data_IF_736229421091
#
_entry.id   IF_736229421091
#
_cell.length_a   1.000
_cell.length_b   1.000
_cell.length_c   1.000
_cell.angle_alpha   90.00
_cell.angle_beta   90.00
_cell.angle_gamma   90.00
#
_symmetry.space_group_name_H-M   'P 1'
#
loop_
_entity.id
_entity.type
_entity.pdbx_description
1 polymer ?
#
# COMPACT_ATOMS: atom_id res chain seq x y z
N UNK A 1 -2.97 77.71 -11.54
CA UNK A 1 -2.23 76.52 -11.21
C UNK A 1 -2.95 75.74 -9.99
N UNK A 2 -3.70 74.26 -10.07
CA UNK A 2 -3.72 73.48 -10.70
C UNK A 2 -2.52 72.73 -10.29
N UNK A 3 -3.04 71.71 -10.17
CA UNK A 3 -2.72 70.31 -10.54
C UNK A 3 -3.51 69.08 -9.27
N UNK A 4 -4.45 68.71 -9.77
CA UNK A 4 -5.02 67.37 -9.17
C UNK A 4 -4.12 66.22 -10.03
N UNK A 5 -4.20 65.43 -8.61
CA UNK A 5 -3.84 63.55 -9.36
C UNK A 5 -4.64 63.20 -8.62
N UNK A 6 -5.45 62.15 -8.96
CA UNK A 6 -6.26 61.19 -8.42
C UNK A 6 -4.80 59.77 -8.33
N UNK A 7 -6.04 58.77 -7.68
CA UNK A 7 -5.50 57.39 -7.47
C UNK A 7 -4.47 56.62 -7.35
N UNK A 8 -4.25 55.57 -6.26
CA UNK A 8 -4.34 54.30 -6.43
C UNK A 8 -4.51 53.44 -5.27
N UNK A 9 -5.83 52.72 -5.19
CA UNK A 9 -6.22 51.78 -4.39
C UNK A 9 -5.30 50.44 -4.33
N UNK A 10 -4.69 50.30 -4.10
CA UNK A 10 -3.84 48.97 -4.16
C UNK A 10 -5.13 47.66 -3.68
N UNK A 11 -5.72 47.12 -4.10
CA UNK A 11 -6.41 45.78 -3.65
C UNK A 11 -5.53 44.65 -3.82
N UNK A 12 -5.16 44.65 -2.53
CA UNK A 12 -4.17 43.43 -2.40
C UNK A 12 -5.09 42.05 -2.45
N UNK A 13 -5.21 41.57 -3.27
CA UNK A 13 -6.06 40.13 -4.23
C UNK A 13 -5.50 38.69 -3.18
N UNK A 14 -6.01 38.77 -1.95
CA UNK A 14 -5.89 37.89 -0.80
C UNK A 14 -6.85 36.59 -0.80
N UNK A 15 -7.03 36.31 -2.56
CA UNK A 15 -8.25 35.15 -2.67
C UNK A 15 -7.82 34.27 -3.28
N UNK A 16 -6.31 33.82 -3.28
CA UNK A 16 -5.79 32.45 -3.90
C UNK A 16 -5.03 31.34 -2.91
N UNK A 17 -5.03 31.79 -1.47
CA UNK A 17 -4.38 31.27 -0.41
C UNK A 17 -5.15 29.78 -0.10
N UNK A 18 -6.51 29.67 0.02
CA UNK A 18 -7.27 28.76 0.48
C UNK A 18 -7.78 27.45 -0.04
N UNK A 19 -7.41 27.31 -1.48
CA UNK A 19 -7.65 26.37 -2.25
C UNK A 19 -6.98 25.64 -2.78
N UNK A 20 -5.44 25.82 -2.37
CA UNK A 20 -4.12 25.30 -2.12
C UNK A 20 -4.14 24.77 -1.54
N UNK A 21 -4.08 25.25 -0.38
CA UNK A 21 -4.08 24.28 1.37
C UNK A 21 -5.00 22.70 1.47
N UNK A 22 -6.41 23.45 0.85
CA UNK A 22 -7.44 21.97 1.00
C UNK A 22 -7.06 20.87 0.00
N UNK A 23 -6.19 20.88 -0.99
CA UNK A 23 -6.06 19.92 -2.29
C UNK A 23 -4.26 19.17 -1.46
N UNK A 24 -3.82 19.98 -0.91
CA UNK A 24 -2.33 19.40 -0.34
C UNK A 24 -2.99 18.76 1.09
N UNK A 25 -3.40 19.11 1.59
CA UNK A 25 -4.69 19.00 2.81
C UNK A 25 -4.86 17.36 2.69
N UNK A 26 -5.48 17.25 1.51
CA UNK A 26 -6.24 15.88 0.90
C UNK A 26 -5.28 14.68 0.58
N UNK A 27 -4.06 15.50 -0.43
CA UNK A 27 -3.08 14.95 -0.95
C UNK A 27 -2.17 13.79 0.99
N UNK A 28 -1.91 14.71 1.60
CA UNK A 28 -1.54 13.96 2.53
C UNK A 28 -2.30 13.00 3.05
N UNK A 29 -3.68 13.38 3.67
CA UNK A 29 -4.65 12.74 3.88
C UNK A 29 -4.40 11.01 2.97
N UNK A 30 -4.65 11.45 1.71
CA UNK A 30 -4.45 9.62 0.75
C UNK A 30 -3.30 9.34 1.08
N UNK A 31 -2.03 9.58 1.44
CA UNK A 31 -1.14 9.02 1.37
C UNK A 31 -0.88 8.32 2.70
N UNK A 32 -1.37 9.52 3.45
CA UNK A 32 -1.40 8.34 5.27
C UNK A 32 -1.95 7.25 5.14
N UNK A 33 -3.22 7.86 4.67
CA UNK A 33 -4.68 6.11 4.61
C UNK A 33 -3.76 5.34 3.85
N UNK A 34 -3.10 5.48 2.51
CA UNK A 34 -2.04 4.39 2.31
C UNK A 34 -1.25 3.43 2.68
N UNK A 35 -0.66 4.42 3.48
CA UNK A 35 0.41 3.82 3.74
C UNK A 35 -0.15 2.86 5.55
N UNK A 36 -1.66 3.46 5.66
CA UNK A 36 -2.54 2.80 6.57
C UNK A 36 -3.19 1.22 6.21
N UNK A 37 -3.38 1.37 5.42
CA UNK A 37 -3.66 0.23 4.04
C UNK A 37 -2.57 -0.99 3.88
N UNK A 38 -1.78 -0.68 3.55
CA UNK A 38 -0.55 -1.15 2.80
C UNK A 38 0.07 -1.74 4.34
N UNK A 39 -0.06 -1.29 5.07
CA UNK A 39 0.67 -1.25 6.86
C UNK A 39 -0.35 -2.24 7.33
N UNK A 40 -1.60 -2.24 6.68
CA UNK A 40 -2.54 -3.25 8.29
C UNK A 40 -2.13 -4.41 7.59
N UNK A 41 -1.83 -5.92 8.70
CA UNK A 41 -1.89 -6.60 8.96
C UNK A 41 -2.31 -7.36 10.04
N UNK A 42 -2.61 -8.62 10.04
CA UNK A 42 -3.17 -9.15 11.09
C UNK A 42 -2.17 -9.53 12.46
N UNK A 43 -2.49 -8.94 13.16
CA UNK A 43 -1.17 -9.22 14.53
C UNK A 43 -1.71 -10.45 14.97
N UNK A 44 -0.73 -10.67 16.08
CA UNK A 44 -0.94 -11.91 16.71
C UNK A 44 -1.79 -12.05 17.95
N UNK A 45 -2.66 -13.47 17.93
CA UNK A 45 -3.64 -13.41 19.01
C UNK A 45 -4.99 -12.12 18.59
N UNK A 46 -4.75 -12.07 17.85
CA UNK A 46 -6.02 -10.82 17.11
C UNK A 46 -6.80 -11.70 16.32
N UNK A 47 -8.75 -11.84 16.51
CA UNK A 47 -9.06 -12.34 15.34
C UNK A 47 -9.06 -11.83 14.27
N UNK A 48 -8.97 -12.65 13.13
CA UNK A 48 -8.91 -12.16 12.03
C UNK A 48 -9.80 -11.28 11.37
N UNK A 49 -11.12 -11.20 11.85
CA UNK A 49 -12.37 -9.90 11.41
C UNK A 49 -12.18 -8.85 11.65
N UNK A 50 -11.12 -8.91 13.25
CA UNK A 50 -10.41 -7.01 13.52
C UNK A 50 -9.80 -6.86 12.15
N UNK A 51 -8.70 -7.46 12.05
CA UNK A 51 -7.92 -7.01 10.54
C UNK A 51 -9.23 -6.62 9.56
N UNK A 52 -9.80 -8.01 8.75
CA UNK A 52 -10.61 -7.46 8.17
C UNK A 52 -11.42 -6.21 7.52
N UNK A 53 -12.09 -5.76 9.74
CA UNK A 53 -12.77 -4.62 9.98
C UNK A 53 -11.73 -3.67 9.33
N UNK A 54 -10.45 -3.35 10.14
CA UNK A 54 -9.89 -2.42 10.08
C UNK A 54 -9.57 -2.33 8.78
N UNK A 55 -8.86 -3.47 7.69
CA UNK A 55 -8.55 -2.89 6.74
C UNK A 55 -9.87 -2.45 5.38
N UNK A 56 -11.01 -3.09 5.91
CA UNK A 56 -12.15 -2.24 5.25
C UNK A 56 -12.63 -0.70 5.51
N UNK A 57 -11.97 -0.60 7.00
CA UNK A 57 -12.61 1.00 7.36
C UNK A 57 -11.61 1.94 7.10
N UNK A 58 -10.27 1.53 6.45
CA UNK A 58 -9.39 2.46 5.58
C UNK A 58 -9.52 2.40 4.58
N UNK A 59 -10.31 1.55 3.53
CA UNK A 59 -10.97 1.44 1.91
C UNK A 59 -11.92 2.34 1.71
N UNK A 60 -12.86 2.62 3.10
CA UNK A 60 -14.08 2.84 3.05
C UNK A 60 -13.47 4.70 3.18
N UNK A 61 -12.45 5.14 4.05
CA UNK A 61 -12.16 6.32 4.18
C UNK A 61 -11.23 6.59 2.89
N UNK A 62 -10.83 5.86 2.15
CA UNK A 62 -10.04 6.16 1.09
C UNK A 62 -11.26 6.41 -0.40
N UNK A 63 -12.33 5.97 -0.36
CA UNK A 63 -13.19 5.87 -1.11
C UNK A 63 -13.96 7.52 -0.70
N UNK A 64 -14.15 7.66 0.58
CA UNK A 64 -14.22 8.96 0.70
C UNK A 64 -13.71 10.46 0.18
N UNK A 65 -12.42 10.21 -0.02
CA UNK A 65 -11.82 10.70 -0.62
C UNK A 65 -11.70 11.00 -2.32
N UNK A 66 -12.66 10.07 -2.80
CA UNK A 66 -12.28 9.81 -3.82
C UNK A 66 -11.61 8.98 -4.67
N UNK A 67 -10.75 8.35 -3.47
CA UNK A 67 -9.81 6.99 -3.76
C UNK A 67 -10.12 6.01 -3.36
N UNK A 68 -11.14 5.25 -4.11
CA UNK A 68 -11.88 4.16 -4.20
C UNK A 68 -10.63 3.01 -4.38
N UNK A 69 -10.50 1.41 -3.73
CA UNK A 69 -9.54 0.97 -4.08
C UNK A 69 -10.21 -0.51 -4.35
N UNK A 70 -9.68 -0.96 -5.65
CA UNK A 70 -10.37 -2.13 -5.99
C UNK A 70 -10.46 -3.01 -5.39
N UNK A 71 -11.17 -3.93 -5.75
CA UNK A 71 -11.69 -5.22 -4.97
C UNK A 71 -10.53 -5.97 -5.15
N UNK A 72 -9.82 -6.49 -6.21
CA UNK A 72 -8.21 -7.01 -6.66
C UNK A 72 -7.54 -6.69 -5.65
N UNK A 73 -7.65 -5.02 -5.04
CA UNK A 73 -5.96 -4.64 -4.48
C UNK A 73 -6.95 -4.90 -2.94
N UNK A 74 -7.70 -4.92 -2.85
CA UNK A 74 -8.34 -5.45 -1.24
C UNK A 74 -7.81 -7.03 -0.89
N UNK A 75 -7.83 -7.87 -1.70
CA UNK A 75 -8.16 -9.07 -2.13
C UNK A 75 -6.35 -8.77 -2.16
N UNK A 76 -5.16 -8.59 -2.40
CA UNK A 76 -3.87 -8.71 -2.44
C UNK A 76 -3.44 -8.15 -1.23
N UNK A 77 -4.34 -6.88 -0.90
CA UNK A 77 -3.77 -6.74 0.51
C UNK A 77 -4.32 -7.58 1.38
N UNK A 78 -5.39 -7.96 1.64
CA UNK A 78 -6.03 -8.76 2.50
C UNK A 78 -4.75 -10.08 2.58
N UNK A 79 -4.80 -10.70 1.70
CA UNK A 79 -3.91 -11.68 1.67
C UNK A 79 -2.17 -11.66 2.29
N UNK A 80 -1.94 -10.21 1.72
CA UNK A 80 -0.55 -9.53 1.68
C UNK A 80 -0.02 -9.72 3.48
N UNK A 81 -1.30 -8.91 4.03
CA UNK A 81 -0.84 -8.72 5.67
C UNK A 81 -1.41 -10.56 6.57
N UNK A 82 -1.57 -11.53 5.67
CA UNK A 82 -2.09 -12.55 6.67
C UNK A 82 -0.57 -13.27 6.82
N UNK A 83 -0.49 -13.68 7.92
CA UNK A 83 1.09 -13.92 8.25
C UNK A 83 1.20 -15.59 7.76
N UNK A 84 2.43 -16.42 7.60
CA UNK A 84 3.05 -17.29 7.13
C UNK A 84 2.22 -18.32 7.24
N UNK A 85 1.53 -19.02 8.55
CA UNK A 85 0.40 -19.94 8.98
C UNK A 85 -0.52 -19.81 7.73
N UNK A 86 -1.22 -19.10 6.72
CA UNK A 86 -2.08 -19.30 6.04
C UNK A 86 -1.18 -19.16 4.72
N UNK A 87 -0.22 -19.31 4.48
CA UNK A 87 0.54 -19.02 2.86
C UNK A 87 -0.28 -20.82 2.30
N UNK A 88 -0.53 -21.88 2.49
CA UNK A 88 -1.00 -22.62 1.94
C UNK A 88 -3.06 -22.15 1.36
N UNK A 89 -3.16 -21.03 2.25
CA UNK A 89 -4.88 -20.78 1.37
C UNK A 89 -3.68 -19.24 0.99
N UNK A 90 -3.25 -18.35 1.12
CA UNK A 90 -2.67 -17.43 0.07
C UNK A 90 -2.39 -18.14 -1.23
N UNK A 91 -2.09 -19.07 -1.75
CA UNK A 91 -1.71 -19.79 -2.42
C UNK A 91 -3.10 -20.37 -3.25
N UNK A 92 -3.60 -20.81 -2.70
CA UNK A 92 -5.18 -21.23 -2.98
C UNK A 92 -5.96 -20.12 -3.99
N UNK A 93 -5.76 -18.77 -2.90
CA UNK A 93 -6.30 -17.63 -3.33
C UNK A 93 -5.79 -16.84 -4.51
N UNK A 94 -4.69 -16.91 -4.23
CA UNK A 94 -3.57 -16.26 -5.51
C UNK A 94 -3.55 -17.03 -6.94
N UNK A 95 -4.14 -18.40 -6.77
CA UNK A 95 -3.75 -19.06 -7.84
C UNK A 95 -5.27 -19.13 -8.60
N UNK A 96 -6.01 -18.43 -8.31
CA UNK A 96 -7.65 -18.29 -9.14
C UNK A 96 -7.61 -16.89 -9.78
N UNK A 97 -8.02 -17.51 -10.74
CA UNK A 97 -8.27 -16.49 -11.62
C UNK A 97 -9.89 -16.69 -12.78
N UNK A 98 -10.67 -15.64 -12.61
CA UNK A 98 -10.00 -13.91 -11.98
C UNK A 98 -10.01 -14.54 -10.58
N UNK A 99 -9.13 -13.22 -9.71
CA UNK A 99 -9.00 -12.96 -8.21
C UNK A 99 -10.72 -13.15 -8.08
N UNK A 100 -10.74 -13.77 -6.44
CA UNK A 100 -12.01 -13.85 -6.31
C UNK A 100 -12.30 -12.39 -5.77
N UNK A 101 -13.89 -11.87 -5.76
CA UNK A 101 -13.93 -10.44 -4.84
C UNK A 101 -13.55 -10.60 -3.21
N UNK A 102 -13.69 -9.57 -2.68
CA UNK A 102 -13.13 -9.36 -1.11
C UNK A 102 -13.97 -10.05 -0.25
N UNK A 103 -15.50 -10.10 -0.94
CA UNK A 103 -16.17 -10.75 -0.09
C UNK A 103 -15.97 -12.35 0.07
N UNK A 104 -15.96 -12.86 -0.80
CA UNK A 104 -15.35 -14.30 -1.13
C UNK A 104 -14.23 -14.39 -0.67
N UNK A 105 -13.34 -14.13 -0.61
CA UNK A 105 -11.78 -14.36 -0.24
C UNK A 105 -11.98 -13.82 1.38
N UNK A 106 -12.42 -12.76 1.69
CA UNK A 106 -13.00 -13.13 3.60
C UNK A 106 -13.50 -14.12 3.85
N UNK A 107 -14.51 -14.74 2.86
CA UNK A 107 -15.17 -15.49 3.01
C UNK A 107 -14.16 -17.35 3.07
N UNK A 108 -13.24 -17.35 2.93
CA UNK A 108 -12.24 -18.07 2.02
C UNK A 108 -11.84 -18.38 3.63
N UNK A 109 -11.32 -16.93 3.95
CA UNK A 109 -9.93 -17.11 4.91
C UNK A 109 -10.89 -17.46 6.31
N UNK A 110 -12.09 -17.21 6.42
CA UNK A 110 -13.13 -17.34 8.18
C UNK A 110 -13.69 -18.80 7.90
N UNK A 111 -13.75 -18.99 6.77
CA UNK A 111 -13.93 -20.83 6.58
C UNK A 111 -12.02 -21.41 7.26
N UNK A 112 -10.82 -21.39 6.91
CA UNK A 112 -9.81 -21.82 6.85
C UNK A 112 -9.65 -21.00 9.19
N UNK A 113 -10.26 -20.73 8.96
CA UNK A 113 -10.24 -20.30 10.75
C UNK A 113 -11.45 -21.58 11.68
N UNK A 114 -12.27 -21.69 11.09
CA UNK A 114 -13.16 -22.76 11.35
C UNK A 114 -12.64 -24.65 11.26
N UNK A 115 -12.21 -24.64 10.10
CA UNK A 115 -11.95 -25.72 9.76
C UNK A 115 -10.57 -26.02 9.43
N UNK A 116 -9.70 -27.30 10.03
CA UNK A 116 -8.87 -27.51 9.20
C UNK A 116 -9.14 -28.10 7.77
N UNK A 117 -8.36 -27.11 6.84
CA UNK A 117 -7.76 -27.91 5.31
C UNK A 117 -7.58 -28.87 4.94
N UNK A 118 -8.54 -30.05 4.23
CA UNK A 118 -7.61 -30.87 4.30
C UNK A 118 -7.58 -30.42 2.25
N UNK A 119 -6.00 -30.91 1.80
CA UNK A 119 -5.32 -30.97 0.87
C UNK A 119 -6.29 -31.60 -0.29
N UNK A 120 -7.05 -30.79 -1.00
CA UNK A 120 -7.37 -31.29 -2.34
C UNK A 120 -7.04 -31.15 -3.25
N UNK A 121 -6.31 -31.83 -4.12
CA UNK A 121 -5.36 -31.61 -4.88
C UNK A 121 -5.99 -31.34 -6.07
N UNK A 122 -6.72 -31.00 -6.44
CA UNK A 122 -7.39 -30.99 -7.77
C UNK A 122 -6.50 -30.04 -9.14
N UNK A 123 -5.33 -31.43 -9.60
CA UNK A 123 -4.81 -31.07 -10.98
C UNK A 123 -6.11 -31.21 -11.66
N UNK A 124 -6.15 -30.17 -12.52
CA UNK A 124 -5.77 -30.33 -14.09
C UNK A 124 -6.97 -28.90 -14.54
N UNK A 125 -5.91 -28.01 -15.13
CA UNK A 125 -6.26 -27.15 -16.59
C UNK A 125 -4.97 -27.15 -16.93
N UNK A 126 -4.61 -27.39 -18.61
CA UNK A 126 -3.97 -27.04 -19.21
C UNK A 126 -3.58 -25.54 -19.40
N UNK A 127 -3.61 -24.78 -19.22
CA UNK A 127 -3.39 -23.39 -18.94
C UNK A 127 -2.57 -22.68 -20.35
N UNK A 128 -3.40 -21.72 -20.32
CA UNK A 128 -2.90 -20.63 -21.28
C UNK A 128 -2.47 -19.85 -20.79
N UNK A 129 -1.29 -19.11 -21.64
CA UNK A 129 0.21 -18.38 -21.39
C UNK A 129 -0.54 -17.34 -20.63
N UNK A 130 -1.03 -16.97 -20.77
CA UNK A 130 -1.81 -15.35 -19.88
C UNK A 130 -2.46 -15.91 -18.39
N UNK A 131 -3.00 -16.71 -18.52
CA UNK A 131 -3.94 -17.58 -16.72
C UNK A 131 -2.21 -17.50 -16.04
N UNK A 132 -1.09 -17.98 -16.49
CA UNK A 132 0.13 -18.43 -15.27
C UNK A 132 0.50 -16.50 -15.56
N UNK A 133 0.77 -15.93 -16.29
CA UNK A 133 0.52 -14.75 -16.17
C UNK A 133 0.42 -14.10 -15.21
N UNK A 134 -1.14 -13.76 -15.12
CA UNK A 134 -2.22 -12.82 -14.13
C UNK A 134 -2.47 -13.50 -12.52
N UNK A 135 -1.52 -15.31 -12.61
CA UNK A 135 -1.55 -15.83 -11.08
C UNK A 135 -0.17 -15.37 -11.03
N UNK A 136 0.86 -15.39 -11.68
CA UNK A 136 2.18 -14.28 -11.11
C UNK A 136 1.93 -13.58 -10.85
N UNK A 137 1.43 -12.14 -11.62
CA UNK A 137 1.23 -11.15 -11.47
C UNK A 137 0.55 -10.98 -9.72
N UNK A 138 -0.51 -11.73 -9.39
CA UNK A 138 -0.84 -11.54 -8.41
C UNK A 138 0.20 -12.18 -6.93
N UNK A 139 0.59 -13.01 -7.19
CA UNK A 139 1.49 -13.78 -6.26
C UNK A 139 2.89 -12.47 -6.18
N UNK A 140 3.52 -12.14 -7.28
CA UNK A 140 4.15 -10.96 -6.98
C UNK A 140 3.48 -9.87 -6.20
N UNK A 141 2.67 -9.31 -6.63
CA UNK A 141 1.92 -8.11 -5.90
C UNK A 141 1.46 -8.54 -4.44
N UNK A 142 1.15 -9.27 -3.91
CA UNK A 142 0.86 -10.03 -2.50
C UNK A 142 2.45 -9.89 -1.92
N UNK A 143 3.68 -10.49 -2.74
CA UNK A 143 5.05 -10.18 -2.36
C UNK A 143 5.33 -8.74 -1.70
N UNK A 144 5.17 -8.17 -2.77
CA UNK A 144 5.14 -6.73 -2.61
C UNK A 144 4.53 -6.26 -1.83
N UNK A 145 3.48 -5.93 -1.41
CA UNK A 145 2.80 -5.91 -0.41
C UNK A 145 2.97 -6.92 0.82
N UNK A 146 3.38 -7.73 0.82
CA UNK A 146 3.67 -8.06 2.07
C UNK A 146 5.05 -8.16 2.57
N UNK A 147 6.20 -7.38 2.08
CA UNK A 147 7.33 -7.15 2.34
C UNK A 147 7.44 -6.68 3.76
N UNK A 148 8.51 -7.01 4.55
CA UNK A 148 8.49 -6.01 5.99
C UNK A 148 9.90 -6.01 6.20
N UNK A 149 9.88 -4.95 6.96
CA UNK A 149 11.27 -4.70 7.04
C UNK A 149 11.89 -5.70 8.37
N UNK A 150 10.83 -6.03 8.98
CA UNK A 150 11.21 -6.97 10.31
C UNK A 150 11.60 -8.52 9.95
N UNK A 151 11.70 -8.73 8.38
CA UNK A 151 11.63 -9.69 7.46
C UNK A 151 13.74 -10.12 7.36
N UNK A 152 14.08 -8.76 7.66
CA UNK A 152 15.52 -8.63 7.02
C UNK A 152 16.04 -7.42 7.89
N UNK A 153 17.69 -7.97 7.69
CA UNK A 153 18.43 -7.29 8.44
C UNK A 153 19.98 -7.32 7.24
N UNK A 154 20.67 -6.41 7.47
CA UNK A 154 20.11 -5.13 7.62
C UNK A 154 18.87 -3.97 6.57
N UNK A 155 18.65 -3.41 6.83
CA UNK A 155 17.69 -2.54 6.19
C UNK A 155 17.77 -2.36 4.76
N UNK A 156 18.49 -2.71 4.25
CA UNK A 156 19.07 -2.27 2.79
C UNK A 156 18.55 -3.95 1.87
N UNK A 157 19.02 -4.61 2.71
CA UNK A 157 17.98 -6.30 2.25
C UNK A 157 16.22 -6.35 2.26
N UNK A 158 15.62 -5.30 3.01
CA UNK A 158 14.22 -4.63 2.74
C UNK A 158 14.61 -4.33 1.35
N UNK A 159 15.29 -3.10 1.55
CA UNK A 159 15.28 -2.21 0.24
C UNK A 159 14.77 -2.89 -1.24
N UNK A 160 16.20 -3.64 -1.31
CA UNK A 160 16.88 -4.75 -2.12
C UNK A 160 15.42 -5.43 -2.39
N UNK A 161 14.87 -6.15 -1.42
CA UNK A 161 13.87 -7.09 -2.13
C UNK A 161 12.83 -7.02 -2.02
N UNK A 162 12.43 -4.78 -2.05
CA UNK A 162 11.10 -4.51 -2.62
C UNK A 162 11.76 -4.38 -4.25
N UNK A 163 12.78 -3.59 -4.46
CA UNK A 163 13.40 -3.07 -5.69
C UNK A 163 12.90 -4.52 -6.69
N UNK A 164 13.33 -5.77 -6.02
CA UNK A 164 13.74 -6.75 -6.95
C UNK A 164 11.93 -6.93 -7.36
N UNK A 165 11.58 -7.46 -6.35
CA UNK A 165 9.94 -7.66 -6.53
C UNK A 165 9.34 -6.47 -7.57
N UNK A 166 9.49 -5.16 -7.38
CA UNK A 166 9.19 -4.46 -8.48
C UNK A 166 9.65 -4.35 -9.70
N UNK A 167 10.73 -4.93 -9.70
CA UNK A 167 11.49 -5.36 -11.35
C UNK A 167 10.85 -6.84 -12.22
N UNK A 168 10.29 -7.21 -11.02
CA UNK A 168 9.92 -8.71 -11.24
C UNK A 168 8.40 -8.64 -11.95
N UNK A 169 7.60 -7.35 -11.17
CA UNK A 169 6.32 -6.87 -11.81
C UNK A 169 6.40 -6.33 -13.08
N UNK A 170 7.56 -5.36 -12.95
CA UNK A 170 7.57 -4.65 -14.88
C UNK A 170 8.14 -5.51 -15.91
N UNK A 171 9.01 -6.76 -15.32
CA UNK A 171 9.33 -7.71 -16.41
C UNK A 171 7.49 -8.43 -16.86
N UNK A 172 6.49 -7.86 -16.36
CA UNK A 172 4.91 -8.81 -17.14
C UNK A 172 4.18 -7.66 -17.10
N UNK A 173 5.05 -6.62 -17.45
CA UNK A 173 4.32 -5.08 -18.42
C UNK A 173 3.11 -4.64 -17.09
N UNK A 174 3.62 -4.64 -15.69
CA UNK A 174 2.93 -4.18 -14.34
C UNK A 174 3.88 -3.37 -13.87
N UNK A 175 4.69 -2.40 -14.22
CA UNK A 175 5.68 -1.53 -13.46
C UNK A 175 4.70 -0.63 -12.20
N UNK A 176 5.74 -0.89 -11.05
CA UNK A 176 5.38 -0.10 -10.20
C UNK A 176 5.20 1.68 -9.99
N UNK A 177 4.62 2.27 -9.76
CA UNK A 177 5.23 4.00 -9.17
C UNK A 177 5.84 4.05 -9.12
N UNK A 178 6.40 5.12 -8.65
CA UNK A 178 7.84 5.42 -7.50
C UNK A 178 7.20 6.28 -6.33
N UNK A 179 5.65 6.56 -6.45
CA UNK A 179 4.75 6.98 -5.26
C UNK A 179 4.25 5.57 -4.26
N UNK A 180 4.11 4.63 -5.54
CA UNK A 180 3.50 3.37 -4.68
C UNK A 180 4.98 2.38 -4.13
N UNK A 181 6.00 2.96 -4.91
CA UNK A 181 7.15 1.98 -3.94
C UNK A 181 7.34 3.00 -2.82
N UNK A 182 7.60 4.37 -2.90
CA UNK A 182 7.70 5.20 -1.59
C UNK A 182 6.04 4.89 -0.95
N UNK A 183 5.51 4.46 -0.86
CA UNK A 183 3.65 4.63 0.23
C UNK A 183 4.46 2.57 0.45
N UNK A 184 4.81 1.72 -0.28
CA UNK A 184 4.86 0.22 0.21
C UNK A 184 6.29 0.24 1.20
N UNK A 185 6.94 1.46 0.53
CA UNK A 185 8.31 1.37 1.92
C UNK A 185 8.63 2.00 3.26
N UNK A 186 6.95 3.10 3.22
CA UNK A 186 6.94 3.49 4.71
C UNK A 186 6.00 2.48 5.33
N UNK A 187 4.88 1.79 4.10
CA UNK A 187 3.73 0.57 5.47
C UNK A 187 5.02 -0.58 5.46
N UNK A 188 5.66 -0.61 5.19
CA UNK A 188 6.89 -2.15 5.48
C UNK A 188 7.47 -1.54 6.74
N UNK A 189 7.76 -0.24 7.11
CA UNK A 189 8.88 -0.12 8.26
C UNK A 189 7.95 -0.28 9.99
N UNK A 190 8.47 -0.76 10.48
CA UNK A 190 7.95 -0.65 12.03
C UNK A 190 7.71 0.45 12.45
N UNK A 191 7.16 0.71 13.67
CA UNK A 191 6.40 1.69 14.33
C UNK A 191 7.96 3.07 14.83
N UNK A 192 9.18 1.77 15.43
CA UNK A 192 10.52 2.74 15.24
C UNK A 192 10.42 4.09 14.24
N UNK A 193 9.94 3.11 13.27
CA UNK A 193 9.71 4.81 12.47
C UNK A 193 9.20 6.12 12.29
N UNK A 194 8.31 5.80 13.12
CA UNK A 194 6.94 6.48 13.02
C UNK A 194 6.97 7.70 12.64
N UNK A 195 8.89 8.84 13.24
CA UNK A 195 8.45 9.88 13.30
C UNK A 195 9.36 10.32 11.91
N UNK A 196 9.66 9.14 10.93
CA UNK A 196 10.12 9.45 9.36
C UNK A 196 8.82 9.39 8.65
N UNK A 197 7.91 7.83 8.88
CA UNK A 197 7.12 8.09 8.39
C UNK A 197 5.94 9.02 7.62
N UNK A 198 5.92 9.61 9.20
CA UNK A 198 4.91 10.96 8.90
C UNK A 198 5.53 11.83 8.23
N UNK A 199 7.12 12.49 8.25
CA UNK A 199 7.95 13.25 7.97
C UNK A 199 8.03 12.87 6.19
N UNK A 200 7.91 12.19 5.95
CA UNK A 200 7.36 11.88 4.51
C UNK A 200 6.26 11.81 3.86
N UNK A 201 5.24 11.18 4.65
CA UNK A 201 3.52 10.87 3.63
C UNK A 201 3.53 12.34 4.02
N UNK A 202 3.96 13.73 4.77
CA UNK A 202 3.54 15.04 4.95
C UNK A 202 4.22 15.91 3.90
N UNK A 203 4.78 15.38 2.98
CA UNK A 203 5.55 16.02 1.38
C UNK A 203 4.92 15.29 0.10
N UNK A 204 4.74 16.91 -0.19
CA UNK A 204 3.67 17.17 -1.38
C UNK A 204 4.61 17.79 -2.35
N UNK A 205 4.90 16.90 -3.58
CA UNK A 205 4.69 15.43 -3.84
C UNK A 205 5.75 14.78 -3.31
N UNK A 206 5.14 13.18 -3.23
CA UNK A 206 5.89 12.81 -2.62
C UNK A 206 7.58 12.59 -2.73
N UNK A 207 8.43 12.46 -1.94
CA UNK A 207 9.87 12.23 -2.32
C UNK A 207 9.89 10.91 -3.98
N UNK A 208 11.31 11.12 -4.53
CA UNK A 208 11.72 9.93 -5.10
C UNK A 208 11.84 8.70 -4.46
N UNK A 209 11.51 7.22 -4.80
CA UNK A 209 11.88 6.33 -4.03
C UNK A 209 13.66 6.07 -3.86
N UNK A 210 14.35 6.48 -4.14
CA UNK A 210 15.88 6.65 -4.22
C UNK A 210 15.94 7.64 -3.00
N UNK A 211 15.46 8.99 -2.92
CA UNK A 211 15.35 10.04 -2.22
C UNK A 211 14.99 9.09 -0.40
N UNK A 212 13.56 8.97 -0.55
CA UNK A 212 13.12 7.94 0.52
C UNK A 212 14.34 6.81 1.10
N UNK A 213 14.79 5.91 -0.04
CA UNK A 213 15.71 4.86 0.97
C UNK A 213 16.83 5.89 1.42
N UNK A 214 16.94 6.95 1.13
CA UNK A 214 17.94 7.61 1.59
C UNK A 214 17.48 8.15 2.92
N UNK A 215 16.85 8.77 3.20
CA UNK A 215 16.26 9.41 4.08
C UNK A 215 16.26 7.88 5.16
N UNK A 216 15.42 6.34 5.02
CA UNK A 216 15.39 5.54 5.59
C UNK A 216 16.74 4.92 6.46
N UNK A 217 17.84 4.66 5.46
CA UNK A 217 19.50 4.57 5.62
C UNK A 217 19.55 5.67 6.83
N UNK A 218 19.28 6.91 6.67
CA UNK A 218 19.83 7.95 7.90
C UNK A 218 19.30 7.35 9.46
N UNK A 219 17.88 7.20 9.36
CA UNK A 219 16.91 6.82 9.94
C UNK A 219 17.41 5.65 11.04
N UNK A 220 18.11 4.97 10.04
CA UNK A 220 18.51 3.49 10.44
C UNK A 220 19.88 3.72 11.84
N UNK A 221 20.44 4.54 11.33
CA UNK A 221 21.95 4.94 11.57
C UNK A 221 21.62 5.69 12.98
N UNK A 222 20.48 6.30 13.10
CA UNK A 222 19.89 6.71 14.13
C UNK A 222 19.60 5.76 15.06
N UNK A 223 19.05 4.90 14.72
CA UNK A 223 18.08 3.92 15.45
C UNK A 223 19.08 2.95 16.60
N UNK A 224 20.28 2.36 15.77
CA UNK A 224 21.62 2.22 15.91
C UNK A 224 22.23 2.39 16.81
#
# INVERSE_FOLDING_TARGET
MVYKHEGMSFRKDESNNSSTNSVEDDQIRLAQLQIQFHGTRREDFQPIESYVKKLKSTANSLAEINSPISDSDMVLQLLAGLPNQYLPLKNTISSKWPLPTFGDACFMVYKHEGMSFRKDESNNSSTNSVEDDQIRLAQLQIQFHGTRREDFQPIESYVKKLKSTANSLAEINSPISDSDMVLQLLAGLPNQYLPLKNTISSKWPLPTFEDACSMVYMQEDILL
#
